data_IF_246189202115
#
_entry.id   IF_246189202115
#
_cell.length_a   1.000
_cell.length_b   1.000
_cell.length_c   1.000
_cell.angle_alpha   90.00
_cell.angle_beta   90.00
_cell.angle_gamma   90.00
#
_symmetry.space_group_name_H-M   'P 1'
#
loop_
_entity.id
_entity.type
_entity.pdbx_description
1 polymer ?
#
# COMPACT_ATOMS: atom_id res chain seq x y z
N UNK A 1 6.37 -21.56 -2.33
CA UNK A 1 6.28 -20.17 -2.68
C UNK A 1 4.69 -20.35 -1.58
N UNK A 2 4.08 -18.88 -0.88
CA UNK A 2 2.55 -18.78 -0.03
C UNK A 2 2.21 -17.96 -0.90
N UNK A 3 1.08 -17.16 -0.77
CA UNK A 3 0.62 -16.28 -1.66
C UNK A 3 -0.47 -16.15 -0.53
N UNK A 4 -0.67 -14.74 -0.14
CA UNK A 4 -2.00 -14.46 0.15
C UNK A 4 -2.56 -13.58 -0.63
N UNK A 5 -3.53 -13.37 -0.36
CA UNK A 5 -4.13 -12.67 -1.49
C UNK A 5 -5.81 -12.24 -1.04
N UNK A 6 -5.94 -10.60 -1.16
CA UNK A 6 -7.70 -10.53 -0.82
C UNK A 6 -7.83 -8.89 -1.44
N UNK A 7 -9.50 -8.71 -1.38
CA UNK A 7 -9.53 -7.54 -1.45
C UNK A 7 -10.82 -6.77 -0.59
N UNK A 8 -10.52 -5.50 -0.29
CA UNK A 8 -10.69 -4.45 0.65
C UNK A 8 -11.71 -3.80 -0.35
N UNK A 9 -12.81 -2.96 0.16
CA UNK A 9 -13.54 -1.88 -0.50
C UNK A 9 -14.27 -0.34 0.39
N UNK A 10 -13.45 0.14 0.28
CA UNK A 10 -14.11 1.50 1.11
C UNK A 10 -14.78 2.70 0.07
N UNK A 11 -16.07 3.58 0.04
CA UNK A 11 -16.24 4.49 -0.47
C UNK A 11 -15.71 5.96 0.58
N UNK A 12 -15.11 6.71 -0.37
CA UNK A 12 -14.26 8.14 0.67
C UNK A 12 -15.08 8.72 0.03
N UNK A 13 -15.63 9.87 1.09
CA UNK A 13 -16.33 11.37 0.80
C UNK A 13 -15.07 12.16 -0.28
N UNK A 14 -14.45 11.83 -1.58
CA UNK A 14 -14.07 13.32 -1.93
C UNK A 14 -14.33 12.79 -3.52
N UNK A 15 -13.67 13.63 -4.07
CA UNK A 15 -13.49 13.41 -5.98
C UNK A 15 -12.36 12.36 -6.12
N UNK A 16 -12.39 12.09 -7.05
CA UNK A 16 -11.37 10.46 -7.12
C UNK A 16 -10.00 11.11 -7.84
N UNK A 17 -9.85 12.50 -8.18
CA UNK A 17 -8.69 12.73 -8.57
C UNK A 17 -8.10 13.51 -7.12
N UNK A 18 -8.80 14.01 -5.92
CA UNK A 18 -7.91 13.97 -5.33
C UNK A 18 -7.41 12.93 -4.08
N UNK A 19 -8.62 11.72 -4.21
CA UNK A 19 -8.15 10.45 -3.61
C UNK A 19 -6.99 9.96 -3.80
N UNK A 20 -6.66 9.97 -5.48
CA UNK A 20 -5.76 8.82 -6.45
C UNK A 20 -4.86 10.23 -6.21
N UNK A 21 -4.67 11.14 -5.93
CA UNK A 21 -3.28 12.16 -5.63
C UNK A 21 -2.97 11.56 -4.03
N UNK A 22 -3.70 12.06 -3.19
CA UNK A 22 -3.36 11.29 -1.92
C UNK A 22 -2.56 10.00 -1.49
N UNK A 23 -3.37 9.14 -2.78
CA UNK A 23 -2.93 7.58 -2.61
C UNK A 23 -1.21 7.44 -3.33
N UNK A 24 -1.33 8.67 -4.36
CA UNK A 24 -0.39 8.61 -4.92
C UNK A 24 1.21 9.49 -4.26
N UNK A 25 1.00 10.43 -3.26
CA UNK A 25 2.07 10.73 -2.76
C UNK A 25 2.80 10.55 -1.54
N UNK A 26 3.97 9.72 -1.76
CA UNK A 26 4.43 9.03 -1.23
C UNK A 26 5.09 9.75 0.23
N UNK A 27 5.02 10.83 0.50
CA UNK A 27 5.69 11.42 1.41
C UNK A 27 4.35 11.64 2.09
N UNK A 28 3.14 12.23 1.55
CA UNK A 28 2.04 12.58 2.54
C UNK A 28 1.50 11.64 3.00
N UNK A 29 2.12 10.46 2.77
CA UNK A 29 1.55 8.99 3.60
C UNK A 29 1.72 8.73 5.00
N UNK A 30 2.82 9.72 5.03
CA UNK A 30 3.60 10.10 7.11
C UNK A 30 2.11 10.84 7.43
N UNK A 31 1.52 11.79 6.55
CA UNK A 31 0.54 12.70 7.10
C UNK A 31 -0.81 11.54 7.61
N UNK A 32 -1.24 10.83 7.23
CA UNK A 32 -2.54 10.41 7.07
C UNK A 32 -2.68 9.00 7.24
N UNK A 33 -1.66 7.93 6.85
CA UNK A 33 -1.61 6.83 7.55
C UNK A 33 -1.45 5.95 8.44
N UNK A 34 -2.16 5.02 9.27
CA UNK A 34 -2.12 4.64 10.56
C UNK A 34 -1.09 5.30 11.58
N UNK A 35 -0.89 5.80 12.37
CA UNK A 35 0.18 5.79 13.49
C UNK A 35 -0.26 4.01 14.05
N UNK A 36 -1.39 4.50 14.73
CA UNK A 36 -1.24 2.84 15.53
C UNK A 36 -2.00 1.82 14.73
N UNK A 37 -2.02 0.76 15.19
CA UNK A 37 -2.13 -0.69 14.36
C UNK A 37 -1.66 -1.13 13.43
N UNK A 38 -0.56 -0.11 12.88
CA UNK A 38 0.22 -0.62 11.72
C UNK A 38 1.74 -0.62 11.92
N UNK A 39 2.61 -1.25 10.59
CA UNK A 39 3.72 -1.94 11.32
C UNK A 39 4.68 -0.50 10.51
N UNK A 40 4.32 0.29 9.79
CA UNK A 40 4.59 1.54 9.07
C UNK A 40 4.92 2.44 9.95
N UNK A 41 6.03 3.27 9.97
CA UNK A 41 6.11 4.15 11.20
C UNK A 41 6.88 5.95 9.95
N UNK A 42 7.46 5.58 9.14
CA UNK A 42 7.66 6.61 8.32
C UNK A 42 8.00 6.27 6.75
N UNK A 43 7.43 6.63 5.33
CA UNK A 43 8.19 6.49 4.16
C UNK A 43 9.15 8.03 3.80
N UNK A 44 9.54 7.58 2.75
CA UNK A 44 10.57 8.56 1.57
C UNK A 44 10.53 8.12 0.30
N UNK A 45 10.14 9.12 -0.27
CA UNK A 45 10.65 8.72 -2.19
C UNK A 45 11.79 9.32 -1.81
N UNK A 46 12.42 8.22 -2.61
CA UNK A 46 13.75 8.14 -3.06
C UNK A 46 14.27 8.03 -4.48
N UNK A 47 13.56 8.31 -5.52
CA UNK A 47 13.30 8.99 -6.47
C UNK A 47 13.18 10.16 -6.30
N UNK A 48 13.98 10.72 -7.90
CA UNK A 48 13.31 12.64 -8.03
C UNK A 48 12.02 12.98 -8.83
N UNK A 49 11.27 13.81 -8.28
CA UNK A 49 9.97 14.34 -9.21
C UNK A 49 8.91 14.17 -8.53
N UNK A 50 7.49 14.61 -9.16
CA UNK A 50 7.01 14.01 -8.90
C UNK A 50 6.45 12.32 -9.17
N UNK A 51 5.61 11.55 -8.32
CA UNK A 51 4.92 10.66 -8.03
C UNK A 51 4.68 9.92 -9.91
N UNK A 52 5.10 8.96 -9.92
CA UNK A 52 5.11 8.37 -11.70
C UNK A 52 5.33 6.83 -11.91
N UNK A 53 5.11 6.31 -12.87
CA UNK A 53 5.36 4.91 -12.84
C UNK A 53 7.04 4.80 -12.22
N UNK A 54 7.50 4.18 -11.54
CA UNK A 54 8.97 3.78 -11.51
C UNK A 54 9.31 4.66 -10.62
N UNK A 55 8.70 5.68 -9.75
CA UNK A 55 8.96 6.02 -8.47
C UNK A 55 9.27 5.26 -7.23
N UNK A 56 10.56 5.18 -6.65
CA UNK A 56 11.17 4.58 -5.28
C UNK A 56 11.10 5.07 -4.40
N UNK A 57 11.08 4.82 -3.12
CA UNK A 57 10.56 4.69 -2.04
C UNK A 57 11.16 3.61 -1.26
N UNK A 58 11.23 3.96 0.22
CA UNK A 58 11.77 3.19 1.50
C UNK A 58 10.52 3.65 2.56
N UNK A 59 10.15 2.44 2.40
CA UNK A 59 9.49 2.32 4.15
C UNK A 59 10.45 2.13 5.16
N UNK A 60 10.05 2.89 6.04
CA UNK A 60 10.55 2.71 7.80
C UNK A 60 9.50 1.91 8.60
N UNK A 61 9.73 0.28 8.72
CA UNK A 61 8.96 -0.01 9.25
C UNK A 61 9.18 -0.95 11.00
N UNK A 62 8.61 -1.27 11.91
CA UNK A 62 8.59 -2.29 12.65
C UNK A 62 9.41 -3.28 12.46
N UNK A 63 9.78 -4.08 11.56
CA UNK A 63 10.66 -4.80 11.28
C UNK A 63 11.59 -4.27 10.23
N UNK A 64 11.55 -3.38 10.01
CA UNK A 64 13.29 -2.75 9.40
C UNK A 64 12.62 -1.89 8.15
N UNK A 65 13.63 -1.35 7.08
CA UNK A 65 13.36 -1.19 6.06
C UNK A 65 12.78 -1.88 4.84
N UNK A 66 12.02 -1.35 3.93
CA UNK A 66 11.26 -1.83 2.89
C UNK A 66 11.29 -1.21 1.85
N UNK A 67 12.05 -1.81 1.20
CA UNK A 67 12.29 -0.51 0.03
C UNK A 67 11.16 -1.41 -1.18
N UNK A 68 10.64 -0.21 -2.37
CA UNK A 68 9.62 -0.10 -3.13
C UNK A 68 9.78 0.40 -4.18
N UNK A 69 8.60 0.48 -5.44
CA UNK A 69 8.36 1.72 -6.05
C UNK A 69 7.00 1.29 -6.64
N UNK A 70 6.64 2.25 -7.63
CA UNK A 70 5.28 2.09 -8.05
C UNK A 70 5.42 1.70 -9.89
N UNK A 71 4.79 0.60 -9.56
CA UNK A 71 4.75 -0.47 -10.58
C UNK A 71 3.53 -0.63 -11.85
N UNK A 72 2.00 0.36 -11.27
CA UNK A 72 1.12 1.17 -12.25
C UNK A 72 0.95 1.94 -11.75
N UNK A 73 0.77 3.09 -12.64
CA UNK A 73 -0.14 4.29 -12.53
C UNK A 73 -0.61 5.17 -13.74
N UNK A 74 -2.01 4.80 -13.42
CA UNK A 74 -3.07 5.43 -14.13
C UNK A 74 -3.54 6.30 -13.97
N UNK A 75 -3.46 7.57 -13.49
CA UNK A 75 -4.05 8.47 -12.75
C UNK A 75 -5.72 8.56 -13.78
N UNK A 76 -7.04 8.63 -12.98
CA UNK A 76 -7.27 8.73 -11.42
C UNK A 76 -7.87 6.96 -11.16
N UNK A 77 -7.18 6.06 -12.31
CA UNK A 77 -7.78 4.92 -11.79
C UNK A 77 -6.89 4.07 -10.82
N UNK A 78 -5.89 3.59 -11.52
CA UNK A 78 -5.19 2.26 -11.01
C UNK A 78 -3.63 2.94 -10.73
N UNK A 79 -3.30 2.32 -9.16
CA UNK A 79 -2.46 2.56 -8.97
C UNK A 79 -1.96 1.48 -8.09
N UNK A 80 -0.53 0.73 -8.38
CA UNK A 80 0.22 -0.53 -7.82
C UNK A 80 1.36 -0.05 -7.42
N UNK A 81 1.58 -0.26 -6.05
CA UNK A 81 3.17 -0.37 -5.46
C UNK A 81 3.58 -1.85 -5.76
N UNK A 82 4.47 -1.60 -5.35
CA UNK A 82 5.13 -2.96 -5.18
C UNK A 82 6.49 -3.03 -4.57
N UNK A 83 6.39 -3.86 -3.39
CA UNK A 83 7.11 -3.69 -1.66
C UNK A 83 8.27 -5.13 -1.99
N UNK A 84 9.34 -4.99 -1.01
CA UNK A 84 10.15 -6.32 -1.12
C UNK A 84 11.05 -6.42 -0.16
N UNK A 85 10.89 -7.25 0.99
CA UNK A 85 12.09 -7.46 1.83
C UNK A 85 12.95 -8.82 1.77
N UNK A 86 14.03 -8.38 1.70
CA UNK A 86 15.51 -9.16 1.70
C UNK A 86 15.88 -9.29 2.89
N UNK A 87 16.28 -10.57 3.17
CA UNK A 87 17.05 -11.21 4.17
C UNK A 87 18.66 -10.65 3.96
N UNK A 88 19.71 -10.77 4.95
CA UNK A 88 20.86 -10.05 5.45
C UNK A 88 21.47 -10.94 3.89
N UNK A 89 21.26 -12.08 3.73
CA UNK A 89 22.21 -12.21 2.68
C UNK A 89 21.27 -12.35 1.35
N UNK A 90 20.33 -11.12 0.97
CA UNK A 90 19.96 -10.71 -0.30
C UNK A 90 18.26 -11.92 -0.58
N UNK A 91 18.46 -12.70 -0.18
CA UNK A 91 17.25 -13.50 -0.07
C UNK A 91 15.91 -13.06 0.15
N UNK A 92 14.78 -12.99 -1.37
CA UNK A 92 13.42 -12.99 -0.82
C UNK A 92 13.08 -13.42 0.19
N UNK A 93 12.11 -12.65 1.15
CA UNK A 93 11.51 -13.19 2.16
C UNK A 93 9.94 -13.17 1.72
N UNK A 94 9.48 -11.73 1.81
CA UNK A 94 8.19 -11.30 1.13
C UNK A 94 8.41 -10.52 -0.40
N UNK A 95 7.68 -10.23 -0.44
CA UNK A 95 6.84 -9.42 -1.41
C UNK A 95 5.71 -8.89 -1.74
N UNK A 96 5.24 -8.11 -2.06
CA UNK A 96 3.71 -7.50 -2.00
C UNK A 96 3.03 -6.33 -3.01
N UNK A 97 2.28 -6.39 -3.70
CA UNK A 97 1.31 -5.44 -4.85
C UNK A 97 -0.29 -5.15 -4.09
N UNK A 98 0.57 -4.00 -3.52
CA UNK A 98 -1.01 -3.11 -3.31
C UNK A 98 -1.32 -2.57 -4.08
N UNK A 99 -2.50 -2.68 -4.45
CA UNK A 99 -3.21 -1.94 -5.24
C UNK A 99 -4.45 -1.32 -5.24
N UNK A 100 -4.86 -0.39 -5.70
CA UNK A 100 -5.61 0.84 -5.55
C UNK A 100 -6.64 0.74 -7.09
N UNK A 101 -7.26 0.50 -6.83
CA UNK A 101 -8.49 0.93 -8.27
C UNK A 101 -9.72 1.79 -7.89
N UNK A 102 -9.52 2.84 -8.34
CA UNK A 102 -10.71 3.62 -8.10
C UNK A 102 -11.97 4.27 -8.93
N UNK A 103 -12.88 4.23 -8.32
CA UNK A 103 -13.88 4.43 -9.44
C UNK A 103 -15.34 5.50 -9.02
N UNK A 104 -15.33 6.31 -9.97
CA UNK A 104 -16.41 7.52 -9.36
C UNK A 104 -17.48 7.21 -8.75
N UNK A 105 -18.52 7.04 -7.47
CA UNK A 105 -19.41 6.91 -7.32
C UNK A 105 -20.66 7.55 -8.06
N UNK A 106 -20.34 9.22 -7.73
CA UNK A 106 -20.95 10.16 -7.64
C UNK A 106 -19.84 11.10 -7.91
N UNK A 107 -20.08 12.64 -8.51
CA UNK A 107 -18.51 13.44 -8.59
C UNK A 107 -18.48 14.05 -7.30
N UNK A 108 -18.59 13.61 -5.92
CA UNK A 108 -17.70 13.64 -4.79
C UNK A 108 -17.68 12.85 -3.89
N UNK A 109 -17.99 11.38 -4.74
CA UNK A 109 -17.43 10.48 -3.79
C UNK A 109 -16.83 9.12 -4.70
N UNK A 110 -15.92 8.66 -3.95
CA UNK A 110 -15.06 7.62 -4.59
C UNK A 110 -15.04 6.12 -4.08
N UNK A 111 -15.17 5.13 -5.04
CA UNK A 111 -15.05 3.59 -4.46
C UNK A 111 -13.83 3.34 -4.81
N UNK A 112 -13.16 3.04 -3.77
CA UNK A 112 -11.90 2.45 -3.30
C UNK A 112 -12.02 1.02 -3.23
N UNK A 113 -10.98 0.43 -4.31
CA UNK A 113 -11.04 -1.38 -4.43
C UNK A 113 -9.82 -1.40 -3.94
N UNK A 114 -9.51 -1.85 -2.79
CA UNK A 114 -7.72 -2.36 -2.45
C UNK A 114 -7.95 -3.78 -2.25
N UNK A 115 -6.65 -4.14 -3.70
CA UNK A 115 -6.27 -5.74 -4.12
C UNK A 115 -4.99 -5.65 -3.15
N UNK A 116 -4.59 -6.93 -2.34
CA UNK A 116 -4.01 -6.60 -2.08
C UNK A 116 -2.85 -8.23 -2.46
N UNK A 117 -1.78 -7.99 -2.70
CA UNK A 117 -1.47 -9.53 -2.65
C UNK A 117 0.25 -9.84 -2.26
N UNK A 118 0.58 -10.91 -1.37
CA UNK A 118 1.55 -10.99 -1.47
C UNK A 118 2.16 -12.78 -1.08
N UNK A 119 3.85 -12.41 -1.81
CA UNK A 119 4.55 -13.60 -1.71
C UNK A 119 5.16 -14.12 -0.38
N UNK A 120 5.27 -15.04 0.04
CA UNK A 120 6.15 -15.41 1.05
C UNK A 120 7.21 -16.65 0.82
N UNK A 121 8.40 -16.74 1.10
CA UNK A 121 9.54 -17.56 0.35
C UNK A 121 10.00 -18.00 1.58
N UNK A 122 10.50 -19.30 1.91
CA UNK A 122 11.66 -20.18 2.40
C UNK A 122 10.86 -20.32 3.73
N UNK A 123 11.50 -20.02 4.91
CA UNK A 123 10.43 -20.47 6.32
C UNK A 123 9.21 -19.33 6.31
N UNK A 124 8.94 -18.42 5.70
CA UNK A 124 7.61 -17.46 5.87
C UNK A 124 6.60 -18.16 5.02
N UNK A 125 7.25 -18.99 4.26
CA UNK A 125 5.64 -19.67 3.64
C UNK A 125 5.00 -20.41 4.74
N UNK A 126 5.55 -20.94 5.66
CA UNK A 126 4.43 -21.75 6.90
C UNK A 126 3.75 -20.57 7.67
N UNK A 127 4.37 -19.33 7.56
CA UNK A 127 3.40 -18.38 8.41
C UNK A 127 2.45 -17.89 7.95
N UNK A 128 2.38 -18.17 6.31
CA UNK A 128 1.05 -17.51 5.50
C UNK A 128 -0.07 -17.24 6.19
N UNK A 129 -0.90 -18.33 6.66
CA UNK A 129 -2.14 -18.34 7.69
C UNK A 129 -1.90 -16.75 8.75
N UNK A 130 -0.76 -16.81 8.74
CA UNK A 130 -0.80 -15.34 10.39
C UNK A 130 -0.10 -14.06 9.47
N UNK A 131 0.38 -14.24 8.67
CA UNK A 131 0.88 -13.49 7.68
C UNK A 131 -0.29 -12.55 6.84
N UNK A 132 -0.94 -13.12 6.42
CA UNK A 132 -2.55 -12.80 5.93
C UNK A 132 -3.66 -12.37 6.78
N UNK A 133 -3.92 -12.49 8.13
CA UNK A 133 -4.32 -12.04 9.52
C UNK A 133 -3.72 -10.62 9.49
N UNK A 134 -2.33 -10.52 9.33
CA UNK A 134 -2.00 -9.13 10.02
C UNK A 134 -2.03 -8.04 8.85
N UNK A 135 -1.57 -8.58 7.59
CA UNK A 135 -1.98 -8.02 6.19
C UNK A 135 -3.33 -7.81 6.29
N UNK A 136 -4.10 -8.07 6.53
CA UNK A 136 -5.49 -8.03 6.21
C UNK A 136 -6.27 -6.59 7.37
N UNK A 137 -5.17 -6.89 8.67
CA UNK A 137 -5.66 -6.01 9.51
C UNK A 137 -5.07 -4.67 8.55
N UNK A 138 -3.50 -4.61 8.52
CA UNK A 138 -3.14 -3.40 8.04
C UNK A 138 -3.41 -2.69 7.13
N UNK A 139 -4.17 -3.53 6.00
CA UNK A 139 -4.80 -2.87 4.71
C UNK A 139 -6.16 -2.49 4.67
N UNK A 140 -7.16 -3.28 6.23
CA UNK A 140 -8.38 -2.34 6.67
C UNK A 140 -8.15 -1.23 7.39
N UNK A 141 -6.73 -0.74 8.19
CA UNK A 141 -6.47 -0.04 8.54
C UNK A 141 -6.22 1.20 7.61
N UNK A 142 -5.57 1.13 6.78
CA UNK A 142 -5.15 1.70 5.95
C UNK A 142 -6.22 2.54 5.27
N UNK A 143 -7.31 1.48 4.99
CA UNK A 143 -8.68 2.23 3.92
C UNK A 143 -9.37 3.17 4.87
N UNK A 144 -9.12 2.91 6.31
CA UNK A 144 -9.75 3.57 7.34
C UNK A 144 -9.55 5.03 7.37
N UNK A 145 -8.15 5.08 7.58
CA UNK A 145 -7.28 6.25 7.46
C UNK A 145 -7.16 7.16 6.45
N UNK A 146 -7.51 6.37 5.27
CA UNK A 146 -7.80 7.09 3.82
C UNK A 146 -8.87 7.83 4.04
N UNK A 147 -9.87 7.31 4.02
CA UNK A 147 -11.38 7.50 4.69
C UNK A 147 -11.14 8.89 5.46
N UNK A 148 -11.12 8.85 6.73
CA UNK A 148 -10.90 9.72 7.66
C UNK A 148 -10.00 10.73 6.87
N UNK A 149 -9.08 10.84 6.70
CA UNK A 149 -7.74 12.14 6.30
C UNK A 149 -8.88 12.77 5.23
N UNK A 150 -10.40 12.85 4.63
CA UNK A 150 -10.95 13.39 3.59
C UNK A 150 -12.34 14.43 4.74
N UNK A 151 -12.36 14.01 6.19
CA UNK A 151 -13.45 14.28 6.69
C UNK A 151 -12.99 16.18 7.48
#
# INVERSE_FOLDING_TARGET
MGVIEFELTRTVDARIEEVFARLADVEGHNDWMPKKGSMLRRTQQTSPGAPALGTTYLDETSYGPTPGEIAEFEPPHTLVYHWWDRSKAGRLKLEGWPAYRLEASDPDSTLVRHHAKIRTYGVYRLATPFLRRIAKKERAATLEALAASFV
#
